data_IF_899498568462
#
_entry.id   IF_899498568462
#
_cell.length_a   1.000
_cell.length_b   1.000
_cell.length_c   1.000
_cell.angle_alpha   90.00
_cell.angle_beta   90.00
_cell.angle_gamma   90.00
#
_symmetry.space_group_name_H-M   'P 1'
#
loop_
_entity.id
_entity.type
_entity.pdbx_description
1 polymer ?
#
# COMPACT_ATOMS: atom_id res chain seq x y z
N UNK A 1 7.67 13.44 -20.92
CA UNK A 1 8.27 12.45 -20.43
C UNK A 1 8.09 11.18 -20.12
N UNK A 2 8.53 10.03 -19.71
CA UNK A 2 7.76 8.92 -19.55
C UNK A 2 7.17 8.97 -18.18
N UNK A 3 7.78 9.91 -17.42
CA UNK A 3 7.20 10.31 -16.29
C UNK A 3 5.45 10.75 -16.26
N UNK A 4 5.42 11.44 -17.21
CA UNK A 4 4.36 12.58 -17.06
C UNK A 4 2.99 10.82 -17.63
N UNK A 5 3.35 9.93 -18.18
CA UNK A 5 2.32 8.93 -18.40
C UNK A 5 1.86 8.22 -17.44
N UNK A 6 3.25 7.67 -16.66
CA UNK A 6 3.16 7.29 -15.12
C UNK A 6 2.79 7.94 -13.95
N UNK A 7 2.63 9.22 -13.89
CA UNK A 7 1.80 9.85 -13.20
C UNK A 7 0.03 10.28 -13.83
N UNK A 8 -0.51 10.20 -15.12
CA UNK A 8 -1.93 9.87 -15.67
C UNK A 8 -2.07 8.69 -14.96
N UNK A 9 -1.49 7.23 -15.30
CA UNK A 9 -1.88 6.04 -14.52
C UNK A 9 -2.31 6.39 -13.35
N UNK A 10 -1.15 6.57 -12.33
CA UNK A 10 -1.53 6.32 -10.93
C UNK A 10 -2.33 7.28 -10.58
N UNK A 11 -2.72 8.33 -10.89
CA UNK A 11 -4.33 9.14 -10.68
C UNK A 11 -5.65 8.02 -11.26
N UNK A 12 -5.40 8.02 -12.53
CA UNK A 12 -6.57 7.00 -13.29
C UNK A 12 -6.81 5.48 -11.68
N UNK A 13 -5.03 5.16 -11.21
CA UNK A 13 -5.62 4.03 -10.43
C UNK A 13 -5.90 4.14 -8.73
N UNK A 14 -5.85 5.53 -8.88
CA UNK A 14 -6.35 5.97 -7.07
C UNK A 14 -8.10 6.79 -7.48
N UNK A 15 -8.30 7.23 -8.37
CA UNK A 15 -9.60 7.05 -8.78
C UNK A 15 -10.50 6.15 -8.85
N UNK A 16 -9.72 4.60 -9.45
CA UNK A 16 -10.80 3.66 -9.58
C UNK A 16 -10.41 2.63 -8.04
N UNK A 17 -9.92 3.36 -7.14
CA UNK A 17 -10.06 2.80 -6.09
C UNK A 17 -9.03 1.61 -5.92
N UNK A 18 -8.06 1.55 -7.21
CA UNK A 18 -7.24 0.21 -6.86
C UNK A 18 -5.67 0.76 -6.29
N UNK A 19 -5.55 2.02 -5.69
CA UNK A 19 -4.71 2.67 -4.57
C UNK A 19 -5.32 2.87 -3.36
N UNK A 20 -4.39 3.06 -2.35
CA UNK A 20 -5.00 3.29 -0.98
C UNK A 20 -3.57 3.81 -0.37
N UNK A 21 -3.73 4.80 0.30
CA UNK A 21 -2.60 5.57 1.18
C UNK A 21 -1.86 4.99 1.81
N UNK A 22 -0.76 5.13 2.59
CA UNK A 22 -0.13 3.98 3.42
C UNK A 22 0.63 5.21 3.49
N UNK A 23 1.18 5.23 5.28
CA UNK A 23 2.00 6.02 5.49
C UNK A 23 3.12 5.52 6.80
N UNK A 24 3.34 4.29 6.73
CA UNK A 24 4.41 3.55 7.22
C UNK A 24 5.80 3.93 7.23
N UNK A 25 6.50 4.32 7.96
CA UNK A 25 7.83 4.63 7.72
C UNK A 25 9.00 3.14 7.64
N UNK A 26 10.17 2.96 6.95
CA UNK A 26 10.78 1.98 7.14
C UNK A 26 11.14 1.10 8.42
N UNK A 27 10.95 2.14 9.09
CA UNK A 27 11.26 1.24 10.32
C UNK A 27 10.10 0.85 11.11
N UNK A 28 8.60 1.55 10.63
CA UNK A 28 7.74 0.56 11.18
C UNK A 28 7.60 -0.66 10.41
N UNK A 29 7.83 -0.76 9.39
CA UNK A 29 7.73 -1.81 8.62
C UNK A 29 8.44 -2.97 8.53
N UNK A 30 10.05 -2.40 9.34
CA UNK A 30 11.02 -3.56 9.94
C UNK A 30 10.47 -4.22 10.79
N UNK A 31 9.81 -3.24 12.03
CA UNK A 31 9.27 -3.87 13.15
C UNK A 31 8.48 -4.74 12.74
N UNK A 32 7.02 -4.75 12.05
CA UNK A 32 5.96 -5.43 11.68
C UNK A 32 6.89 -6.45 11.03
N UNK A 33 8.05 -6.77 10.21
CA UNK A 33 8.12 -7.65 9.68
C UNK A 33 8.78 -8.71 11.10
N UNK A 34 9.51 -7.92 11.43
CA UNK A 34 10.47 -8.32 12.47
C UNK A 34 9.41 -9.50 13.81
N UNK A 35 7.89 -8.66 14.27
CA UNK A 35 7.02 -9.14 14.86
C UNK A 35 6.14 -10.65 14.21
N UNK A 36 6.26 -10.54 12.99
CA UNK A 36 6.01 -11.95 11.96
C UNK A 36 6.57 -12.96 12.09
N UNK A 37 7.69 -12.88 11.51
CA UNK A 37 8.99 -13.62 11.63
C UNK A 37 9.17 -14.10 12.98
N UNK A 38 9.41 -13.31 14.22
CA UNK A 38 9.63 -14.33 15.60
C UNK A 38 7.75 -14.72 16.07
N UNK A 39 6.64 -14.93 15.41
CA UNK A 39 5.72 -15.59 15.28
C UNK A 39 6.10 -16.82 14.58
N UNK A 40 6.29 -16.94 13.35
CA UNK A 40 6.65 -18.22 12.58
C UNK A 40 5.41 -18.14 11.35
N UNK A 41 5.44 -16.47 11.14
CA UNK A 41 4.62 -15.97 10.30
C UNK A 41 5.27 -15.69 8.98
N UNK A 42 4.51 -16.05 7.53
CA UNK A 42 5.29 -15.11 6.77
C UNK A 42 5.55 -13.36 6.78
N UNK A 43 6.56 -12.95 6.51
CA UNK A 43 6.75 -11.66 6.28
C UNK A 43 5.88 -10.66 5.43
N UNK A 44 4.17 -11.21 5.35
CA UNK A 44 3.64 -10.15 4.02
C UNK A 44 3.36 -9.32 4.83
N UNK A 45 2.76 -8.28 3.64
CA UNK A 45 2.61 -6.36 4.15
C UNK A 45 1.25 -6.99 4.95
N UNK A 46 1.24 -6.37 6.00
CA UNK A 46 -0.17 -5.90 7.11
C UNK A 46 -1.34 -5.63 6.74
N UNK A 47 -1.65 -4.92 5.24
CA UNK A 47 -2.31 -3.88 5.35
C UNK A 47 -2.94 -2.88 6.33
N UNK A 48 -2.42 -2.83 7.06
CA UNK A 48 -2.78 -1.62 8.29
C UNK A 48 -3.16 -0.48 7.67
N UNK A 49 -2.92 0.07 7.07
CA UNK A 49 -3.21 1.52 6.28
C UNK A 49 -4.49 1.49 5.61
N UNK A 50 -5.55 0.16 5.61
CA UNK A 50 -6.44 -0.22 5.15
C UNK A 50 -7.71 0.49 6.28
N UNK A 51 -7.05 0.13 7.18
CA UNK A 51 -8.31 1.05 8.69
C UNK A 51 -8.15 1.99 9.27
N UNK A 52 -7.12 2.82 8.40
CA UNK A 52 -7.15 4.55 9.15
C UNK A 52 -8.54 5.29 8.53
N UNK A 53 -8.70 5.55 9.47
CA UNK A 53 -9.97 6.89 9.30
C UNK A 53 -9.21 7.78 7.93
N UNK A 54 -10.47 8.68 7.49
CA UNK A 54 -9.69 9.96 6.37
C UNK A 54 -9.58 10.83 7.23
N UNK A 55 -9.73 11.16 8.55
CA UNK A 55 -9.18 12.23 9.50
C UNK A 55 -7.51 11.68 9.97
N UNK A 56 -7.60 10.42 9.96
CA UNK A 56 -5.73 9.91 10.36
C UNK A 56 -5.43 9.52 9.10
N UNK A 57 -5.78 9.93 8.48
CA UNK A 57 -5.18 9.89 6.87
C UNK A 57 -4.73 11.44 6.52
N UNK A 58 -5.42 12.12 6.65
CA UNK A 58 -5.45 13.45 6.39
C UNK A 58 -4.40 14.54 7.40
N UNK A 59 -4.38 14.01 8.55
CA UNK A 59 -2.98 14.12 9.91
C UNK A 59 -2.20 13.57 9.78
N UNK A 60 -1.62 12.27 9.24
CA UNK A 60 -0.60 11.58 8.69
C UNK A 60 0.16 12.27 7.22
N UNK A 61 -0.67 12.71 6.24
CA UNK A 61 -0.45 13.59 5.32
C UNK A 61 0.08 14.65 5.36
N UNK A 62 0.04 15.49 6.37
CA UNK A 62 -0.09 16.47 6.81
C UNK A 62 1.29 16.58 7.39
N UNK A 63 2.01 15.56 7.94
CA UNK A 63 2.78 15.20 9.04
C UNK A 63 4.33 14.74 8.03
N UNK A 64 4.04 13.28 7.79
CA UNK A 64 5.17 12.91 7.19
C UNK A 64 4.89 12.86 5.56
N UNK A 65 4.04 12.84 5.13
CA UNK A 65 3.28 12.35 3.71
C UNK A 65 3.01 10.79 3.72
N UNK A 66 2.71 10.53 2.40
CA UNK A 66 2.24 9.17 2.40
C UNK A 66 2.93 8.47 1.07
N UNK A 67 2.43 7.25 0.32
CA UNK A 67 2.84 6.18 -0.63
C UNK A 67 1.60 5.91 -0.66
N UNK A 68 1.32 4.96 -2.17
CA UNK A 68 0.55 4.66 -2.56
C UNK A 68 0.65 2.75 -2.62
N UNK A 69 -0.10 1.98 -2.29
CA UNK A 69 0.13 0.85 -2.45
C UNK A 69 -0.98 0.28 -3.43
N UNK A 70 -0.75 -0.77 -4.35
CA UNK A 70 -2.14 -1.43 -5.12
C UNK A 70 -2.63 -2.49 -3.81
N UNK A 71 -3.75 -2.22 -4.39
CA UNK A 71 -5.11 -3.05 -3.43
C UNK A 71 -5.47 -4.25 -4.68
N UNK A 72 -4.70 -5.31 -4.08
CA UNK A 72 -5.34 -6.01 -4.70
C UNK A 72 -6.45 -7.08 -4.24
N UNK A 73 -7.01 -7.77 -5.19
CA UNK A 73 -8.36 -8.78 -4.88
C UNK A 73 -7.97 -9.67 -4.62
N UNK A 74 -8.44 -10.24 -3.39
CA UNK A 74 -7.96 -11.68 -2.32
C UNK A 74 -8.57 -12.72 -3.87
N UNK A 75 -8.31 -12.80 -5.50
CA UNK A 75 -9.05 -13.83 -5.87
C UNK A 75 -7.63 -14.72 -6.75
N UNK A 76 -8.62 -15.40 -6.98
CA UNK A 76 -7.16 -16.62 -8.25
C UNK A 76 -7.31 -16.06 -9.21
N UNK A 77 -5.99 -15.77 -9.74
CA UNK A 77 -6.01 -14.87 -11.10
C UNK A 77 -5.58 -16.12 -12.17
N UNK A 78 -5.84 -16.39 -12.98
CA UNK A 78 -5.13 -17.74 -14.05
C UNK A 78 -5.06 -17.18 -15.44
N UNK A 79 -3.98 -17.39 -16.15
CA UNK A 79 -3.91 -17.18 -17.09
C UNK A 79 -2.86 -18.21 -17.80
N UNK A 80 -2.77 -18.29 -19.27
CA UNK A 80 -1.66 -19.17 -20.03
C UNK A 80 -0.56 -18.86 -20.34
N UNK A 81 0.47 -19.00 -19.80
CA UNK A 81 1.72 -19.10 -19.89
C UNK A 81 2.52 -18.87 -21.57
N UNK A 82 2.71 -18.00 -22.34
CA UNK A 82 2.95 -17.96 -23.82
C UNK A 82 4.43 -19.04 -24.18
#
# INVERSE_FOLDING_TARGET
SRLDRYAEAAEALKDAGRFYECFESPTDLDLKRKKQLNMGKPPVYDRAALKLTDEEKARLREKDGGYWRFLLDQERIEWTDG
#
